data_IF_291138841035
#
_entry.id   IF_291138841035
#
_cell.length_a   1.000
_cell.length_b   1.000
_cell.length_c   1.000
_cell.angle_alpha   90.00
_cell.angle_beta   90.00
_cell.angle_gamma   90.00
#
_symmetry.space_group_name_H-M   'P 1'
#
loop_
_entity.id
_entity.type
_entity.pdbx_description
1 polymer ?
#
# COMPACT_ATOMS: atom_id res chain seq x y z
N UNK A 1 20.75 -44.06 -10.95
CA UNK A 1 20.50 -43.21 -9.77
C UNK A 1 18.98 -43.34 -9.17
N UNK A 2 18.95 -43.52 -7.76
CA UNK A 2 18.20 -44.27 -6.94
C UNK A 2 17.18 -42.87 -6.99
N UNK A 3 15.82 -43.52 -6.55
CA UNK A 3 14.51 -42.49 -6.33
C UNK A 3 14.38 -42.01 -5.37
N UNK A 4 15.51 -42.65 -3.80
CA UNK A 4 15.26 -41.51 -3.22
C UNK A 4 15.97 -40.43 -2.84
N UNK A 5 17.13 -40.65 -3.64
CA UNK A 5 18.12 -39.13 -3.69
C UNK A 5 17.18 -38.36 -4.74
N UNK A 6 16.48 -38.49 -5.99
CA UNK A 6 15.96 -37.65 -6.81
C UNK A 6 14.72 -36.90 -5.75
N UNK A 7 14.09 -37.74 -4.71
CA UNK A 7 13.09 -36.98 -4.25
C UNK A 7 13.92 -36.06 -2.97
N UNK A 8 14.74 -36.67 -2.15
CA UNK A 8 15.90 -35.79 -1.60
C UNK A 8 15.84 -34.55 -2.51
N UNK A 9 16.67 -34.69 -3.25
CA UNK A 9 17.02 -33.11 -4.30
C UNK A 9 15.65 -32.23 -4.76
N UNK A 10 14.68 -32.75 -4.90
CA UNK A 10 13.14 -32.51 -5.22
C UNK A 10 12.68 -31.33 -4.09
N UNK A 11 13.10 -32.68 -2.30
CA UNK A 11 12.85 -31.47 -1.47
C UNK A 11 13.77 -30.76 -0.65
N UNK A 12 14.78 -30.19 -1.57
CA UNK A 12 16.11 -29.69 -1.27
C UNK A 12 15.81 -28.24 -2.02
N UNK A 13 15.27 -28.82 -3.27
CA UNK A 13 14.89 -27.60 -4.26
C UNK A 13 14.35 -25.96 -3.89
N UNK A 14 13.19 -26.40 -2.78
CA UNK A 14 12.54 -25.13 -2.11
C UNK A 14 13.23 -24.29 -1.49
N UNK A 15 14.74 -24.01 -1.19
CA UNK A 15 15.21 -22.92 -1.41
C UNK A 15 16.42 -22.31 -1.78
N UNK A 16 15.57 -21.55 -2.58
CA UNK A 16 16.65 -20.54 -3.38
C UNK A 16 15.43 -19.89 -4.53
N UNK A 17 14.87 -19.21 -3.99
CA UNK A 17 13.92 -18.14 -4.47
C UNK A 17 13.09 -17.24 -3.57
N UNK A 18 13.38 -17.14 -2.27
CA UNK A 18 13.21 -16.31 -1.18
C UNK A 18 13.08 -14.93 -1.85
N UNK A 19 11.84 -14.45 -3.13
CA UNK A 19 11.80 -13.17 -3.15
C UNK A 19 11.58 -12.31 -1.54
N UNK A 20 12.74 -11.18 -2.24
CA UNK A 20 13.14 -10.14 -0.64
C UNK A 20 11.49 -9.58 -0.51
N UNK A 21 10.41 -9.15 0.29
CA UNK A 21 9.19 -8.26 0.01
C UNK A 21 9.50 -7.85 1.38
N UNK A 22 9.41 -6.33 0.86
CA UNK A 22 9.53 -5.27 2.05
C UNK A 22 8.31 -3.96 1.40
N UNK A 23 8.09 -4.02 2.85
CA UNK A 23 6.64 -3.06 3.27
C UNK A 23 7.37 -1.48 3.80
N UNK A 24 6.84 -0.60 2.72
CA UNK A 24 7.67 0.72 2.78
C UNK A 24 6.12 1.64 2.78
N UNK A 25 6.23 2.87 3.61
CA UNK A 25 5.35 3.93 3.64
C UNK A 25 5.53 5.06 4.29
N UNK A 26 5.19 5.91 4.00
CA UNK A 26 5.26 7.28 4.78
C UNK A 26 3.69 7.67 5.58
N UNK A 27 3.62 8.11 6.86
CA UNK A 27 2.16 8.34 7.64
C UNK A 27 2.49 9.89 7.44
N UNK A 28 2.04 10.84 6.57
CA UNK A 28 1.75 12.22 7.12
C UNK A 28 0.60 12.72 7.50
N UNK A 29 0.73 13.45 8.46
CA UNK A 29 -0.65 13.97 8.52
C UNK A 29 -0.81 15.54 9.92
N UNK A 30 -1.14 16.16 9.58
CA UNK A 30 -1.47 17.41 10.75
C UNK A 30 -2.83 17.97 10.66
N UNK A 31 -2.67 19.48 11.86
CA UNK A 31 -3.99 20.78 12.01
C UNK A 31 -3.44 21.51 10.47
N UNK A 32 -4.50 21.57 9.64
CA UNK A 32 -4.34 22.91 9.04
C UNK A 32 -5.42 23.75 9.32
N UNK A 33 -5.24 25.09 9.48
CA UNK A 33 -6.10 26.17 9.96
C UNK A 33 -6.03 26.93 8.19
N UNK A 34 -6.94 27.07 8.03
CA UNK A 34 -7.61 27.97 6.90
C UNK A 34 -8.61 29.28 7.04
N UNK A 35 -8.29 30.51 6.73
CA UNK A 35 -8.99 31.35 6.88
C UNK A 35 -9.25 32.18 5.30
N UNK A 36 -10.52 31.81 5.17
CA UNK A 36 -10.95 33.06 3.98
C UNK A 36 -11.83 34.09 4.19
N UNK A 37 -11.36 34.98 3.36
CA UNK A 37 -11.84 35.88 3.60
C UNK A 37 -12.89 36.68 2.38
N UNK A 38 -13.96 36.41 2.50
CA UNK A 38 -15.35 36.95 0.70
C UNK A 38 -15.45 38.12 1.11
N UNK A 39 -15.09 39.78 0.73
CA UNK A 39 -16.08 40.64 1.01
C UNK A 39 -15.44 40.99 2.98
N UNK A 40 -16.65 41.47 3.66
CA UNK A 40 -16.27 42.07 4.52
C UNK A 40 -16.68 40.42 5.45
N UNK A 41 -17.23 39.16 5.02
CA UNK A 41 -16.71 38.16 6.26
C UNK A 41 -15.52 37.73 6.30
N UNK A 42 -15.46 37.00 7.24
CA UNK A 42 -14.05 35.89 7.49
C UNK A 42 -13.94 34.68 8.73
N UNK A 43 -14.09 33.85 7.22
CA UNK A 43 -14.22 32.67 8.27
C UNK A 43 -12.84 31.81 8.26
N UNK A 44 -13.01 30.98 9.69
CA UNK A 44 -11.79 29.97 9.77
C UNK A 44 -11.90 28.96 9.98
N UNK A 45 -11.18 27.63 9.60
CA UNK A 45 -11.19 26.63 9.56
C UNK A 45 -10.12 26.03 10.56
N UNK A 46 -10.32 24.98 11.43
CA UNK A 46 -9.16 23.89 11.60
C UNK A 46 -10.21 22.98 11.17
N UNK A 47 -8.87 21.51 10.86
CA UNK A 47 -9.14 20.29 10.21
C UNK A 47 -7.84 19.79 10.46
N UNK A 48 -8.38 18.13 10.97
CA UNK A 48 -7.11 16.96 10.53
C UNK A 48 -7.25 16.93 9.02
N UNK A 49 -5.82 17.34 8.71
CA UNK A 49 -5.48 16.53 7.01
C UNK A 49 -4.56 15.57 6.80
N UNK A 50 -5.03 14.56 6.30
CA UNK A 50 -3.83 14.20 5.42
C UNK A 50 -2.80 14.67 4.50
N UNK A 51 -1.44 14.12 4.50
CA UNK A 51 -0.41 15.39 3.72
C UNK A 51 -0.17 14.47 2.80
N UNK A 52 -0.76 13.05 2.29
CA UNK A 52 0.16 12.50 1.27
C UNK A 52 0.32 11.16 2.02
N UNK A 53 -0.06 10.71 2.77
CA UNK A 53 0.15 9.30 3.52
C UNK A 53 -0.16 8.02 2.17
N UNK A 54 1.04 6.95 2.35
CA UNK A 54 1.25 6.29 1.17
C UNK A 54 1.71 4.84 1.84
N UNK A 55 1.57 3.81 1.20
CA UNK A 55 1.89 2.30 1.71
C UNK A 55 2.48 1.67 0.53
N UNK A 56 3.56 0.99 0.66
CA UNK A 56 3.95 0.17 -0.73
C UNK A 56 4.52 -0.79 -0.41
N UNK A 57 4.56 -1.74 -1.10
CA UNK A 57 5.38 -3.35 -1.75
C UNK A 57 6.22 -3.34 -2.22
N UNK A 58 7.66 -3.63 -2.03
CA UNK A 58 8.54 -3.67 -2.93
C UNK A 58 8.94 -5.78 -3.09
N UNK A 59 9.49 -5.78 -4.18
CA UNK A 59 10.17 -7.01 -4.36
C UNK A 59 11.43 -7.03 -5.07
N UNK A 60 12.37 -7.84 -4.54
CA UNK A 60 13.55 -8.52 -5.23
C UNK A 60 13.61 -9.61 -5.58
N UNK A 61 13.11 -10.40 -6.54
CA UNK A 61 13.46 -11.44 -6.76
C UNK A 61 14.16 -12.32 -7.97
N UNK A 62 15.11 -13.39 -7.78
CA UNK A 62 16.67 -13.09 -8.29
C UNK A 62 15.89 -14.24 -9.75
N UNK A 63 16.49 -13.59 -10.90
CA UNK A 63 16.17 -14.32 -11.94
C UNK A 63 17.81 -14.49 -12.99
N UNK A 64 17.52 -16.05 -13.40
CA UNK A 64 18.82 -16.34 -14.36
C UNK A 64 19.82 -17.07 -13.52
N UNK A 65 19.47 -17.81 -12.54
CA UNK A 65 20.48 -17.74 -11.76
C UNK A 65 21.45 -17.50 -10.38
N UNK A 66 21.52 -16.09 -10.32
CA UNK A 66 21.24 -15.84 -9.01
C UNK A 66 21.71 -13.97 -9.33
N UNK A 67 22.39 -14.03 -10.99
CA UNK A 67 23.38 -12.70 -11.31
C UNK A 67 22.60 -11.68 -11.64
N UNK A 68 20.96 -12.01 -11.84
CA UNK A 68 20.28 -10.53 -11.91
C UNK A 68 18.73 -10.41 -10.92
N UNK A 69 18.39 -9.88 -10.34
CA UNK A 69 17.45 -9.35 -9.46
C UNK A 69 16.09 -8.75 -10.85
N UNK A 70 14.99 -9.14 -10.98
CA UNK A 70 13.76 -8.31 -10.83
C UNK A 70 12.95 -7.98 -9.69
N UNK A 71 12.63 -6.57 -10.31
CA UNK A 71 12.24 -5.58 -8.95
C UNK A 71 10.83 -5.31 -9.45
N UNK A 72 9.86 -5.10 -8.42
CA UNK A 72 8.83 -4.96 -9.01
C UNK A 72 8.59 -3.65 -7.32
N UNK A 73 7.93 -2.77 -7.79
CA UNK A 73 7.18 -1.79 -6.84
C UNK A 73 5.47 -1.74 -7.07
N UNK A 74 4.82 -1.49 -6.10
CA UNK A 74 3.32 -1.47 -5.65
C UNK A 74 3.14 0.03 -4.95
N UNK A 75 2.64 0.77 -5.09
CA UNK A 75 2.46 1.95 -3.97
C UNK A 75 0.96 2.32 -4.38
N UNK A 76 -0.20 2.66 -2.99
CA UNK A 76 -1.49 3.01 -2.94
C UNK A 76 -1.33 4.20 -1.97
N UNK A 77 -2.43 5.41 -1.96
CA UNK A 77 -2.58 6.38 -1.16
C UNK A 77 -3.24 5.61 -0.20
N UNK A 78 -3.26 6.38 0.72
CA UNK A 78 -3.59 5.73 1.93
C UNK A 78 -3.69 6.77 3.17
N UNK A 79 -4.68 7.90 3.01
CA UNK A 79 -4.71 9.07 3.58
C UNK A 79 -5.33 8.21 5.04
N UNK A 80 -4.73 9.14 6.32
CA UNK A 80 -5.20 9.04 7.42
C UNK A 80 -5.73 10.04 7.94
N UNK A 81 -7.37 9.34 8.62
CA UNK A 81 -8.52 10.23 9.30
C UNK A 81 -9.27 10.55 8.38
N UNK A 82 -9.47 10.45 6.93
CA UNK A 82 -9.73 10.91 5.70
C UNK A 82 -10.95 9.64 5.38
N UNK A 83 -12.43 10.35 5.42
CA UNK A 83 -13.29 9.60 4.64
C UNK A 83 -12.73 9.51 3.24
N UNK A 84 -12.97 8.06 3.05
CA UNK A 84 -11.86 7.69 1.97
C UNK A 84 -11.00 6.81 2.14
N UNK A 85 -10.37 6.18 3.23
CA UNK A 85 -9.30 5.48 3.46
C UNK A 85 -9.67 4.45 2.48
N UNK A 86 -8.61 2.77 2.21
CA UNK A 86 -9.01 1.88 1.34
C UNK A 86 -9.87 0.58 3.16
N UNK A 87 -10.02 1.30 4.23
CA UNK A 87 -10.70 0.73 5.65
C UNK A 87 -12.15 1.25 5.23
N UNK A 88 -12.68 2.49 5.02
CA UNK A 88 -14.10 3.09 4.58
C UNK A 88 -14.22 2.25 3.85
N UNK A 89 -13.67 1.83 2.55
CA UNK A 89 -13.81 1.55 1.25
C UNK A 89 -14.41 -0.56 2.01
N UNK A 90 -13.63 -1.33 2.46
CA UNK A 90 -14.03 -2.31 2.70
C UNK A 90 -15.21 -2.28 3.78
N UNK A 91 -15.00 -1.38 3.96
CA UNK A 91 -16.46 -1.66 5.34
C UNK A 91 -17.75 -1.16 4.53
N UNK A 92 -17.92 -0.17 3.81
CA UNK A 92 -19.12 0.04 2.94
C UNK A 92 -19.10 -1.00 2.24
N UNK A 93 -18.11 -1.82 1.24
CA UNK A 93 -18.43 -2.84 0.62
C UNK A 93 -19.11 -3.59 1.51
N UNK A 94 -18.30 -4.12 2.36
CA UNK A 94 -18.73 -5.09 3.37
C UNK A 94 -20.23 -4.63 4.18
N UNK A 95 -20.79 -3.67 3.91
CA UNK A 95 -21.69 -3.01 4.86
C UNK A 95 -23.16 -3.40 3.86
N UNK A 96 -22.85 -3.49 2.92
CA UNK A 96 -23.62 -3.66 1.47
C UNK A 96 -24.08 -2.49 0.60
N UNK A 97 -23.32 -1.28 0.64
CA UNK A 97 -23.42 -0.16 -0.25
C UNK A 97 -23.09 -0.26 -1.44
N UNK A 98 -23.98 -0.16 -2.80
CA UNK A 98 -23.82 -0.24 -3.93
C UNK A 98 -23.25 0.83 -4.20
N UNK A 99 -21.75 0.43 -4.97
CA UNK A 99 -20.81 1.76 -5.82
C UNK A 99 -21.56 3.23 -6.38
N UNK A 100 -21.77 4.08 -5.43
CA UNK A 100 -22.18 5.41 -5.98
C UNK A 100 -20.95 5.74 -6.66
N UNK A 101 -20.87 5.68 -7.76
CA UNK A 101 -19.43 6.70 -8.45
C UNK A 101 -20.37 8.17 -8.98
N UNK A 102 -19.45 9.14 -8.31
CA UNK A 102 -20.31 10.62 -8.18
C UNK A 102 -19.40 10.76 -9.80
N UNK A 103 -20.48 11.41 -10.85
CA UNK A 103 -20.45 12.12 -12.03
C UNK A 103 -18.51 13.31 -12.29
#
# INVERSE_FOLDING_TARGET
MNRTTVWLLAALLPAVAAAQVRLYGNIRSGVEVSQTKTGSESRSRASVSDFGSYIGLSGLHPIGGGATNAVWKFEQEAPAGSSGSMRDYFREKKAGGGLNIPN
#
